data_IF_251297633109
#
_entry.id   IF_251297633109
#
_cell.length_a   1.000
_cell.length_b   1.000
_cell.length_c   1.000
_cell.angle_alpha   90.00
_cell.angle_beta   90.00
_cell.angle_gamma   90.00
#
_symmetry.space_group_name_H-M   'P 1'
#
loop_
_entity.id
_entity.type
_entity.pdbx_description
1 polymer ?
#
# COMPACT_ATOMS: atom_id res chain seq x y z
N UNK A 1 -1.63 73.72 32.13
CA UNK A 1 -0.55 72.65 31.75
C UNK A 1 -1.19 71.50 31.97
N UNK A 2 -1.65 70.65 30.59
CA UNK A 2 -2.14 69.75 30.72
C UNK A 2 -1.63 68.34 30.09
N UNK A 3 -1.49 67.70 30.35
CA UNK A 3 -0.27 66.19 29.59
C UNK A 3 -1.49 65.01 29.77
N UNK A 4 -0.90 65.10 27.99
CA UNK A 4 -1.67 63.77 27.77
C UNK A 4 -0.80 62.61 27.41
N UNK A 5 -1.38 61.49 28.39
CA UNK A 5 -0.20 60.16 28.05
C UNK A 5 -1.18 59.50 27.22
N UNK A 6 -0.18 59.44 26.01
CA UNK A 6 -0.63 58.25 24.59
C UNK A 6 -0.72 57.09 25.32
N UNK A 7 -1.53 56.18 25.28
CA UNK A 7 -1.51 55.08 25.57
C UNK A 7 -0.97 54.11 24.27
N UNK A 8 0.28 53.53 24.09
CA UNK A 8 0.66 52.45 23.03
C UNK A 8 0.59 51.73 22.73
N UNK A 9 -0.67 51.29 22.20
CA UNK A 9 -1.22 49.81 22.02
C UNK A 9 -0.38 49.19 21.19
N UNK A 10 1.03 47.87 21.68
CA UNK A 10 1.51 47.31 21.26
C UNK A 10 0.36 46.03 21.05
N UNK A 11 0.21 45.74 19.38
CA UNK A 11 -0.67 44.55 19.00
C UNK A 11 0.92 43.59 18.58
N UNK A 12 0.80 42.90 19.82
CA UNK A 12 1.87 41.66 19.97
C UNK A 12 0.79 40.63 18.95
N UNK A 13 1.55 40.52 17.52
CA UNK A 13 1.20 40.09 16.12
C UNK A 13 1.76 38.68 16.99
N UNK A 14 1.18 37.97 17.56
CA UNK A 14 1.49 36.52 17.58
C UNK A 14 1.53 35.74 16.40
N UNK A 15 3.00 35.41 16.22
CA UNK A 15 3.51 34.44 15.59
C UNK A 15 3.25 33.38 15.31
N UNK A 16 1.95 32.44 15.07
CA UNK A 16 1.12 31.33 15.00
C UNK A 16 2.08 30.55 14.32
N UNK A 17 3.39 29.87 14.81
CA UNK A 17 3.74 29.01 13.93
C UNK A 17 2.98 27.50 13.50
N UNK A 18 3.23 27.28 12.66
CA UNK A 18 2.28 27.00 11.71
C UNK A 18 2.39 25.48 12.39
N UNK A 19 1.43 25.00 12.45
CA UNK A 19 1.32 23.40 13.33
C UNK A 19 2.19 22.11 11.88
N UNK A 20 3.47 21.43 12.09
CA UNK A 20 3.86 20.80 11.47
C UNK A 20 3.04 19.43 12.06
N UNK A 21 2.18 18.34 10.47
CA UNK A 21 1.92 17.22 10.81
C UNK A 21 2.35 16.21 10.50
N UNK A 22 2.86 15.58 10.82
CA UNK A 22 4.29 14.50 10.95
C UNK A 22 3.29 12.81 10.35
N UNK A 23 3.50 13.06 9.53
CA UNK A 23 2.56 10.90 8.93
C UNK A 23 3.76 10.65 8.14
N UNK A 24 3.99 9.50 8.49
CA UNK A 24 4.96 8.26 8.21
C UNK A 24 4.14 7.34 7.47
N UNK A 25 5.04 7.39 6.52
CA UNK A 25 3.66 6.77 5.24
C UNK A 25 4.80 5.63 4.15
N UNK A 26 4.64 5.31 3.49
CA UNK A 26 5.58 4.60 2.41
C UNK A 26 6.25 6.06 1.05
N UNK A 27 6.99 5.74 0.93
CA UNK A 27 7.20 6.73 -0.25
C UNK A 27 6.33 7.06 -1.83
N UNK A 28 6.18 8.19 -1.48
CA UNK A 28 5.64 8.38 -2.92
C UNK A 28 3.47 7.99 -2.58
N UNK A 29 3.23 8.64 -1.45
CA UNK A 29 2.26 7.65 -0.70
C UNK A 29 1.25 9.46 -0.29
N UNK A 30 1.72 10.11 -0.39
CA UNK A 30 0.90 11.33 -0.40
C UNK A 30 1.13 12.50 -1.44
N UNK A 31 0.29 12.76 -2.64
CA UNK A 31 0.74 13.43 -3.65
C UNK A 31 1.13 14.91 -3.29
N UNK A 32 1.92 15.39 -3.59
CA UNK A 32 2.15 17.00 -3.55
C UNK A 32 0.83 17.95 -3.43
N UNK A 33 -0.33 18.10 -4.65
CA UNK A 33 -1.35 18.59 -4.50
C UNK A 33 -2.00 18.70 -3.28
N UNK A 34 -2.14 17.62 -2.74
CA UNK A 34 -3.27 16.91 -1.61
C UNK A 34 -2.48 17.83 -0.30
N UNK A 35 -1.32 18.14 -0.32
CA UNK A 35 -0.24 18.42 1.22
C UNK A 35 -0.43 19.73 0.78
N UNK A 36 -0.77 20.32 -0.36
CA UNK A 36 -0.67 21.92 -0.51
C UNK A 36 -1.87 22.27 -0.52
N UNK A 37 -2.46 22.27 -0.98
CA UNK A 37 -4.42 21.87 -0.54
C UNK A 37 -4.81 21.73 0.55
N UNK A 38 -4.12 20.76 1.44
CA UNK A 38 -4.51 20.96 2.84
C UNK A 38 -4.15 22.04 3.71
N UNK A 39 -2.25 22.40 3.52
CA UNK A 39 -2.34 23.39 4.02
C UNK A 39 -3.04 24.97 3.58
N UNK A 40 -3.21 24.91 2.52
CA UNK A 40 -4.01 26.44 1.65
C UNK A 40 -5.19 26.39 2.34
N UNK A 41 -5.86 25.29 3.02
CA UNK A 41 -7.29 25.21 3.54
C UNK A 41 -7.16 25.59 5.32
N UNK A 42 -6.00 24.98 5.49
CA UNK A 42 -6.20 24.64 7.50
C UNK A 42 -4.87 25.56 8.05
N UNK A 43 -4.08 25.97 7.12
CA UNK A 43 -2.79 26.87 7.31
C UNK A 43 -1.21 25.36 8.01
N UNK A 44 -2.00 24.05 8.08
CA UNK A 44 -1.18 23.17 9.09
C UNK A 44 -0.49 22.20 8.04
N UNK A 45 1.42 22.58 7.71
CA UNK A 45 1.87 21.57 6.89
C UNK A 45 2.06 20.29 7.21
N UNK A 46 2.27 19.44 6.22
CA UNK A 46 2.19 17.88 6.30
C UNK A 46 3.62 17.58 5.99
N UNK A 47 4.46 17.13 6.81
CA UNK A 47 6.27 16.38 6.45
C UNK A 47 5.85 15.21 6.35
N UNK A 48 6.33 14.11 5.54
CA UNK A 48 6.18 13.14 4.65
C UNK A 48 7.54 12.57 5.97
N UNK A 49 7.39 11.39 6.54
CA UNK A 49 8.91 10.81 6.54
C UNK A 49 8.33 9.02 6.28
N UNK A 50 9.03 8.81 5.60
CA UNK A 50 8.87 7.28 4.57
C UNK A 50 9.98 5.94 5.20
N UNK A 51 8.82 4.78 5.30
CA UNK A 51 9.45 3.78 5.36
C UNK A 51 9.76 2.88 4.20
N UNK A 52 10.46 1.97 3.83
CA UNK A 52 10.65 1.04 2.98
C UNK A 52 10.24 -0.11 3.15
N UNK A 53 9.71 -0.67 4.71
CA UNK A 53 9.22 -2.15 4.72
C UNK A 53 8.53 -2.24 5.83
N UNK A 54 6.90 -3.19 5.84
CA UNK A 54 6.36 -3.42 7.23
C UNK A 54 7.43 -3.41 8.29
N UNK A 55 8.59 -4.56 7.94
CA UNK A 55 9.49 -4.30 9.60
C UNK A 55 10.08 -3.51 9.89
N UNK A 56 10.74 -2.65 8.95
CA UNK A 56 11.07 -1.17 9.50
C UNK A 56 9.75 -0.30 9.68
N UNK A 57 8.90 -0.41 9.45
CA UNK A 57 7.56 0.52 10.49
C UNK A 57 7.86 -0.12 11.50
N UNK A 58 7.21 -1.51 11.53
CA UNK A 58 6.84 -2.51 12.97
C UNK A 58 8.26 -2.27 14.03
N UNK A 59 9.61 -2.35 13.26
CA UNK A 59 10.30 -2.15 14.23
C UNK A 59 10.44 -1.17 15.03
N UNK A 60 10.23 0.45 14.32
CA UNK A 60 10.33 1.48 14.64
C UNK A 60 9.37 1.85 15.69
N UNK A 61 8.04 1.92 15.77
CA UNK A 61 6.85 1.81 16.29
C UNK A 61 6.49 0.84 17.40
N UNK A 62 8.12 0.05 17.63
CA UNK A 62 7.42 -1.06 18.61
C UNK A 62 8.80 -1.06 19.76
N UNK A 63 9.84 0.27 19.34
CA UNK A 63 10.99 -0.01 19.65
C UNK A 63 11.06 1.61 20.89
N UNK A 64 10.08 1.31 22.00
CA UNK A 64 9.98 1.64 23.42
C UNK A 64 10.11 3.41 23.11
N UNK A 65 10.75 3.71 22.22
CA UNK A 65 10.11 5.17 22.65
C UNK A 65 9.27 5.81 21.33
N UNK A 66 8.51 6.51 21.47
CA UNK A 66 7.33 6.58 20.63
C UNK A 66 8.12 7.91 19.36
N UNK A 67 8.25 7.14 18.17
CA UNK A 67 8.73 8.47 17.14
C UNK A 67 7.86 9.78 17.69
N UNK A 68 7.82 11.05 17.02
CA UNK A 68 7.64 12.46 16.73
C UNK A 68 6.92 11.96 15.33
N UNK A 69 5.71 10.96 15.54
CA UNK A 69 4.70 10.75 14.53
C UNK A 69 3.32 11.33 14.96
N UNK A 70 2.75 11.42 13.91
CA UNK A 70 1.33 11.85 14.15
C UNK A 70 0.34 10.85 13.37
N UNK A 71 0.57 10.08 12.57
CA UNK A 71 -0.11 10.02 11.90
C UNK A 71 1.22 8.42 11.41
N UNK A 72 0.25 7.43 10.85
CA UNK A 72 0.80 5.95 10.28
C UNK A 72 0.26 5.55 9.19
N UNK A 73 0.58 5.33 8.15
CA UNK A 73 -0.01 4.14 7.10
C UNK A 73 0.05 2.40 7.40
N UNK A 74 -0.26 2.21 7.92
CA UNK A 74 -0.84 0.70 7.90
C UNK A 74 -1.54 -0.38 7.23
N UNK A 75 -0.99 -1.57 6.68
CA UNK A 75 -1.90 -2.13 6.18
C UNK A 75 -2.89 -2.72 7.07
N UNK A 76 -3.88 -3.14 6.66
CA UNK A 76 -5.05 -4.10 7.37
C UNK A 76 -5.07 -5.17 8.00
N UNK A 77 -3.89 -6.10 7.14
CA UNK A 77 -3.31 -7.44 8.05
C UNK A 77 -2.59 -6.99 9.05
N UNK A 78 -1.55 -6.50 9.50
CA UNK A 78 -0.82 -6.02 10.83
C UNK A 78 -1.85 -5.07 11.41
N UNK A 79 -2.70 -4.63 10.86
CA UNK A 79 -3.73 -3.90 12.38
C UNK A 79 -4.48 -5.17 13.07
N UNK A 80 -4.60 -6.26 12.82
CA UNK A 80 -5.75 -7.15 12.91
C UNK A 80 -4.91 -7.79 14.25
N UNK A 81 -3.04 -7.37 14.06
CA UNK A 81 -2.28 -8.05 15.14
C UNK A 81 -2.56 -7.44 16.52
N UNK A 82 -3.32 -7.66 17.85
CA UNK A 82 -3.34 -7.11 18.92
C UNK A 82 -2.06 -6.15 19.35
N UNK A 83 -0.85 -6.91 19.22
CA UNK A 83 0.18 -5.87 19.26
C UNK A 83 -0.01 -4.30 18.98
N UNK A 84 -0.20 -4.22 18.30
CA UNK A 84 -1.33 -2.76 17.69
C UNK A 84 -2.01 -2.02 18.51
N UNK A 85 -3.12 -2.22 18.98
CA UNK A 85 -3.92 -1.93 19.59
C UNK A 85 -4.04 -0.74 20.55
N UNK A 86 -2.88 -0.64 21.11
CA UNK A 86 -2.47 0.35 21.91
C UNK A 86 -1.46 1.39 21.65
N UNK A 87 -1.19 1.59 20.85
CA UNK A 87 -0.44 2.18 19.47
C UNK A 87 -1.37 3.70 19.11
N UNK A 88 -2.80 2.96 18.52
CA UNK A 88 -3.41 3.75 17.89
C UNK A 88 -4.99 4.78 19.00
N UNK A 89 -5.44 5.89 18.22
CA UNK A 89 -6.34 6.63 19.21
C UNK A 89 -7.39 5.53 18.46
N UNK A 90 -8.97 5.84 18.52
CA UNK A 90 -10.32 5.03 18.27
C UNK A 90 -10.15 6.37 17.33
N UNK A 91 -10.52 5.93 15.85
CA UNK A 91 -10.75 6.69 14.82
C UNK A 91 -12.71 7.71 15.24
N UNK A 92 -12.87 8.94 15.00
CA UNK A 92 -14.32 9.58 15.19
C UNK A 92 -15.12 9.17 14.77
N UNK A 93 -16.38 8.37 14.75
CA UNK A 93 -17.55 8.34 14.30
C UNK A 93 -17.60 9.08 12.58
N UNK A 94 -17.30 10.46 12.78
CA UNK A 94 -17.57 11.12 11.83
C UNK A 94 -16.84 10.80 10.87
N UNK A 95 -15.63 10.34 10.32
CA UNK A 95 -15.04 9.65 9.52
C UNK A 95 -15.56 8.04 9.24
N UNK A 96 -15.37 7.60 10.19
CA UNK A 96 -15.78 5.48 10.19
C UNK A 96 -17.21 5.43 9.60
N UNK A 97 -18.02 6.01 10.14
CA UNK A 97 -19.30 6.03 10.30
C UNK A 97 -20.27 7.01 9.22
N UNK A 98 -19.88 7.97 9.04
CA UNK A 98 -20.92 9.35 9.02
C UNK A 98 -20.37 9.44 7.12
N UNK A 99 -18.84 9.01 6.73
CA UNK A 99 -18.57 9.14 5.64
C UNK A 99 -19.36 8.20 4.47
N UNK A 100 -20.26 7.82 4.09
CA UNK A 100 -21.16 7.13 3.21
C UNK A 100 -20.19 6.75 2.07
N UNK A 101 -19.42 7.71 1.70
CA UNK A 101 -18.36 7.40 0.53
C UNK A 101 -17.47 6.63 0.55
N UNK A 102 -16.96 6.00 1.60
CA UNK A 102 -16.21 4.72 1.80
C UNK A 102 -16.91 3.79 1.87
N UNK A 103 -15.97 2.77 0.89
CA UNK A 103 -16.88 0.93 1.10
C UNK A 103 -16.83 0.65 2.46
N UNK A 104 -17.92 0.25 2.54
CA UNK A 104 -18.07 -0.99 3.92
C UNK A 104 -16.73 -1.83 4.65
N UNK A 105 -16.60 -2.49 3.12
CA UNK A 105 -15.99 -3.95 3.42
C UNK A 105 -14.36 -2.99 3.50
N UNK A 106 -14.05 -2.02 3.21
CA UNK A 106 -12.99 -1.40 3.66
C UNK A 106 -12.77 -1.36 5.37
N UNK A 107 -14.30 -0.20 5.41
CA UNK A 107 -14.51 0.33 6.92
C UNK A 107 -13.96 -1.31 8.13
N UNK A 108 -14.49 -2.33 7.68
CA UNK A 108 -15.06 -3.19 7.90
C UNK A 108 -13.50 -3.63 8.04
N UNK A 109 -12.53 -3.60 7.50
CA UNK A 109 -10.91 -4.17 7.39
C UNK A 109 -10.21 -3.24 8.04
N UNK A 110 -10.47 -2.25 8.21
CA UNK A 110 -9.20 -1.46 8.49
C UNK A 110 -9.76 -1.08 10.10
N UNK A 111 -11.11 -1.28 10.38
CA UNK A 111 -11.52 -1.34 11.97
C UNK A 111 -11.89 -0.35 12.57
N UNK A 112 -11.68 0.11 14.16
CA UNK A 112 -12.27 1.29 14.77
C UNK A 112 -11.16 2.36 14.85
N UNK A 113 -9.60 1.64 14.72
CA UNK A 113 -8.63 2.49 14.89
C UNK A 113 -8.06 3.24 13.80
N UNK A 114 -8.63 3.25 12.26
CA UNK A 114 -8.11 3.90 11.37
C UNK A 114 -8.98 4.19 10.20
N UNK A 115 -8.62 5.13 9.40
CA UNK A 115 -9.85 5.04 8.00
C UNK A 115 -8.94 4.13 6.75
N UNK A 116 -9.54 3.74 5.99
CA UNK A 116 -9.34 3.11 4.63
C UNK A 116 -9.10 4.46 3.91
N UNK A 117 -7.66 4.36 3.23
CA UNK A 117 -7.17 5.13 2.67
C UNK A 117 -6.63 4.80 0.63
N UNK A 118 -6.44 3.39 0.71
CA UNK A 118 -5.85 3.03 -1.00
C UNK A 118 -6.12 1.48 -0.48
N UNK A 119 -6.43 1.17 -1.85
CA UNK A 119 -6.24 -0.55 -2.18
C UNK A 119 -5.96 -0.73 -3.33
N UNK A 120 -5.54 -1.99 -3.79
CA UNK A 120 -5.09 -2.74 -5.48
C UNK A 120 -4.76 -3.72 -5.11
N UNK A 121 -4.45 -4.06 -6.12
CA UNK A 121 -4.58 -5.99 -6.21
C UNK A 121 -2.39 -6.10 -6.75
N UNK A 122 -2.04 -7.20 -6.49
CA UNK A 122 -0.94 -7.61 -6.96
C UNK A 122 -0.96 -8.38 -8.43
N UNK A 123 -0.62 -8.04 -8.87
CA UNK A 123 -0.44 -8.31 -10.38
C UNK A 123 1.28 -8.73 -11.43
N UNK A 124 0.83 -9.17 -12.12
CA UNK A 124 2.01 -9.07 -13.26
C UNK A 124 2.41 -8.18 -13.87
N UNK A 125 3.90 -7.65 -14.00
CA UNK A 125 4.25 -7.09 -15.58
C UNK A 125 5.12 -7.66 -15.83
N UNK A 126 4.85 -7.89 -17.57
CA UNK A 126 5.98 -7.97 -18.19
C UNK A 126 6.07 -7.36 -19.41
N UNK A 127 7.51 -7.62 -19.83
CA UNK A 127 7.72 -6.85 -21.02
C UNK A 127 6.67 -7.57 -22.25
N UNK A 128 5.93 -7.11 -23.40
CA UNK A 128 5.69 -8.03 -24.28
C UNK A 128 6.52 -8.58 -25.36
N UNK A 129 7.70 -7.70 -25.31
CA UNK A 129 8.96 -8.36 -26.08
C UNK A 129 9.85 -9.49 -25.92
N UNK A 130 9.65 -9.82 -24.61
CA UNK A 130 10.33 -10.80 -24.59
C UNK A 130 9.51 -11.71 -23.50
N UNK A 131 8.51 -11.74 -24.30
CA UNK A 131 7.83 -12.91 -23.65
C UNK A 131 6.93 -13.91 -25.19
N UNK A 132 7.06 -14.85 -25.40
CA UNK A 132 6.85 -15.53 -26.73
C UNK A 132 4.86 -15.33 -27.06
N UNK A 133 4.35 -15.57 -26.09
CA UNK A 133 2.76 -15.57 -25.46
C UNK A 133 2.34 -14.57 -24.24
N UNK A 134 1.28 -13.85 -23.98
CA UNK A 134 0.62 -12.72 -23.51
C UNK A 134 1.11 -13.94 -21.76
N UNK A 135 1.70 -13.05 -21.15
CA UNK A 135 1.24 -13.79 -19.38
C UNK A 135 -0.34 -13.61 -18.90
N UNK A 136 -1.18 -14.29 -18.87
CA UNK A 136 -2.37 -14.61 -18.11
C UNK A 136 -2.95 -14.62 -16.60
N UNK A 137 -1.95 -15.64 -16.76
CA UNK A 137 -1.40 -16.78 -15.13
C UNK A 137 -0.41 -16.78 -14.31
N UNK A 138 -0.97 -16.74 -12.63
CA UNK A 138 -0.10 -16.91 -12.15
C UNK A 138 1.54 -17.80 -12.02
N UNK A 139 0.62 -19.18 -12.64
CA UNK A 139 1.39 -20.41 -12.77
C UNK A 139 2.50 -20.29 -14.08
N UNK A 140 2.62 -18.80 -14.97
CA UNK A 140 3.44 -18.48 -15.80
C UNK A 140 5.04 -17.60 -15.19
N UNK A 141 4.59 -17.70 -13.92
CA UNK A 141 6.01 -17.30 -13.36
C UNK A 141 6.68 -18.30 -12.47
N UNK A 142 5.84 -19.38 -12.36
CA UNK A 142 6.36 -20.61 -11.28
C UNK A 142 6.70 -21.37 -12.09
N UNK A 143 5.82 -21.64 -13.53
CA UNK A 143 6.90 -22.36 -14.56
C UNK A 143 7.06 -21.84 -15.86
N UNK A 144 7.66 -21.06 -16.09
CA UNK A 144 7.91 -20.10 -16.86
C UNK A 144 8.75 -20.79 -18.37
N UNK A 145 7.97 -19.90 -19.43
CA UNK A 145 9.49 -20.37 -20.54
C UNK A 145 10.84 -20.03 -20.60
N UNK A 146 11.26 -20.72 -20.91
CA UNK A 146 13.00 -21.09 -21.27
C UNK A 146 13.29 -19.42 -21.17
N UNK A 147 13.32 -18.60 -22.06
CA UNK A 147 13.45 -17.23 -22.49
C UNK A 147 13.52 -16.47 -20.75
N UNK A 148 12.58 -16.71 -20.08
CA UNK A 148 12.76 -15.91 -18.88
C UNK A 148 13.21 -16.37 -17.72
N UNK A 149 14.37 -17.58 -18.04
CA UNK A 149 15.13 -18.13 -16.58
C UNK A 149 16.38 -16.55 -16.42
N UNK A 150 15.99 -16.62 -14.58
CA UNK A 150 16.80 -15.40 -14.39
C UNK A 150 16.81 -13.88 -14.56
N UNK A 151 15.30 -14.19 -15.04
CA UNK A 151 14.77 -12.76 -15.65
C UNK A 151 13.34 -12.16 -14.47
N UNK A 152 13.14 -13.32 -13.47
CA UNK A 152 11.78 -12.41 -12.98
C UNK A 152 12.15 -11.96 -11.79
N UNK A 153 11.72 -11.18 -11.14
CA UNK A 153 11.65 -10.60 -10.20
C UNK A 153 9.97 -10.42 -9.03
N UNK A 154 10.25 -11.08 -7.97
CA UNK A 154 9.41 -11.44 -7.14
C UNK A 154 9.71 -10.78 -6.11
N UNK A 155 8.38 -10.09 -5.25
CA UNK A 155 8.20 -9.15 -4.08
C UNK A 155 9.05 -10.00 -3.06
N UNK A 156 9.68 -9.48 -2.11
CA UNK A 156 10.23 -9.73 -0.57
C UNK A 156 9.66 -9.83 0.35
N UNK A 157 8.18 -10.40 0.06
CA UNK A 157 6.88 -10.00 0.94
C UNK A 157 6.75 -11.63 1.83
N UNK A 158 6.57 -11.86 2.89
CA UNK A 158 5.94 -13.89 3.16
C UNK A 158 4.77 -13.89 2.96
N UNK A 159 3.98 -13.07 2.92
CA UNK A 159 2.24 -13.33 2.97
C UNK A 159 1.80 -13.17 1.19
N UNK A 160 2.25 -12.07 0.80
CA UNK A 160 2.57 -11.63 -0.60
C UNK A 160 3.17 -13.16 -1.29
N UNK A 161 3.86 -13.06 -1.22
CA UNK A 161 4.89 -14.12 -1.77
C UNK A 161 4.12 -15.57 -1.87
N UNK A 162 3.91 -16.03 -0.86
CA UNK A 162 3.20 -17.49 -0.51
C UNK A 162 1.78 -17.41 -1.24
N UNK A 163 0.85 -16.28 -0.99
CA UNK A 163 -0.18 -16.14 -1.77
C UNK A 163 -1.01 -15.95 -3.06
N UNK A 164 0.59 -15.57 -3.85
CA UNK A 164 0.92 -15.41 -5.36
C UNK A 164 0.96 -16.78 -5.57
N UNK A 165 1.45 -17.97 -4.99
CA UNK A 165 1.93 -19.19 -4.81
C UNK A 165 0.56 -20.18 -4.82
N UNK A 166 -0.14 -19.99 -4.22
CA UNK A 166 -1.79 -20.43 -3.53
C UNK A 166 -2.73 -20.56 -4.43
N UNK A 167 -2.45 -18.87 -5.01
CA UNK A 167 -3.42 -18.47 -6.61
C UNK A 167 -3.05 -19.36 -7.62
N UNK A 168 -1.79 -19.57 -7.84
CA UNK A 168 -1.20 -20.54 -9.39
C UNK A 168 -1.31 -21.52 -8.64
N UNK A 169 -1.69 -22.23 -7.63
CA UNK A 169 -2.15 -23.89 -7.52
C UNK A 169 -3.65 -23.98 -7.38
N UNK A 170 -4.58 -22.83 -7.58
CA UNK A 170 -6.14 -23.01 -7.06
C UNK A 170 -6.52 -22.71 -6.03
N UNK A 171 -6.19 -22.04 -5.45
CA UNK A 171 -6.14 -22.29 -3.84
C UNK A 171 -6.55 -20.92 -3.20
N UNK A 172 -6.91 -20.67 -2.20
CA UNK A 172 -7.30 -19.38 -1.19
C UNK A 172 -5.79 -18.90 -0.64
N UNK A 173 -5.73 -17.76 -1.17
CA UNK A 173 -5.03 -16.92 -0.16
C UNK A 173 -4.69 -17.42 1.52
N UNK A 174 -6.02 -17.34 2.13
CA UNK A 174 -6.18 -17.36 3.85
C UNK A 174 -6.20 -19.10 4.01
N UNK A 175 -5.96 -19.78 3.23
CA UNK A 175 -6.15 -21.48 3.84
C UNK A 175 -5.04 -21.82 4.64
N UNK A 176 -5.33 -22.44 5.53
CA UNK A 176 -4.85 -22.87 6.73
C UNK A 176 -4.50 -24.66 6.34
N UNK A 177 -4.77 -25.03 4.99
CA UNK A 177 -4.54 -26.49 4.86
C UNK A 177 -3.10 -26.66 4.89
N UNK A 178 -2.39 -27.83 5.96
CA UNK A 178 -1.16 -27.96 5.54
C UNK A 178 -0.49 -28.19 4.13
N UNK A 179 -1.42 -29.23 3.20
CA UNK A 179 -1.25 -29.74 1.95
C UNK A 179 -1.16 -28.62 0.71
N UNK A 180 -1.95 -27.75 1.38
CA UNK A 180 -2.21 -26.86 -0.17
C UNK A 180 -0.90 -25.64 0.24
N UNK A 181 -0.39 -25.18 1.63
CA UNK A 181 0.87 -24.42 1.99
C UNK A 181 1.95 -25.59 1.25
N UNK A 182 1.44 -26.62 1.43
CA UNK A 182 2.69 -27.31 0.88
C UNK A 182 2.88 -27.42 -0.93
N UNK A 183 2.04 -27.99 -1.34
CA UNK A 183 1.64 -27.08 -2.67
C UNK A 183 2.39 -25.60 -3.20
N UNK A 184 2.34 -24.91 -2.56
CA UNK A 184 2.51 -23.33 -2.39
C UNK A 184 4.58 -23.58 -2.14
N UNK A 185 4.24 -23.84 -1.29
CA UNK A 185 6.25 -24.20 -1.39
C UNK A 185 6.94 -25.05 -2.51
N UNK A 186 6.10 -25.83 -3.46
CA UNK A 186 6.97 -26.65 -3.95
C UNK A 186 6.67 -25.79 -5.71
N UNK A 187 6.34 -24.81 -5.50
CA UNK A 187 6.18 -24.12 -6.83
C UNK A 187 7.00 -23.13 -6.40
N UNK A 188 7.24 -22.53 -5.30
CA UNK A 188 8.28 -21.06 -4.90
C UNK A 188 9.86 -22.18 -4.72
N UNK A 189 9.43 -23.63 -4.26
CA UNK A 189 11.22 -23.76 -4.66
C UNK A 189 11.52 -24.13 -6.27
N UNK A 190 10.72 -24.35 -7.50
CA UNK A 190 10.18 -24.83 -8.67
C UNK A 190 10.97 -23.52 -9.31
N UNK A 191 10.69 -22.31 -8.84
CA UNK A 191 10.73 -21.03 -9.28
C UNK A 191 12.20 -20.42 -8.85
N UNK A 192 13.00 -20.73 -7.93
CA UNK A 192 13.91 -20.35 -7.17
C UNK A 192 14.93 -20.33 -8.43
N UNK A 193 15.08 -21.25 -9.21
CA UNK A 193 15.89 -20.95 -10.26
C UNK A 193 15.88 -19.91 -11.55
N UNK A 194 14.55 -19.58 -11.82
CA UNK A 194 14.09 -18.63 -12.55
C UNK A 194 14.27 -16.95 -12.17
N UNK A 195 14.12 -16.97 -11.20
CA UNK A 195 14.05 -15.30 -10.14
C UNK A 195 15.67 -15.13 -10.02
N UNK A 196 15.47 -13.75 -10.72
CA UNK A 196 16.65 -12.90 -10.34
C UNK A 196 17.04 -12.04 -9.30
N UNK A 197 16.06 -11.43 -8.30
CA UNK A 197 15.65 -11.08 -7.26
C UNK A 197 15.20 -11.12 -6.23
N UNK A 198 14.70 -10.85 -5.58
CA UNK A 198 13.30 -10.64 -4.48
C UNK A 198 13.42 -9.22 -3.82
N UNK A 199 12.99 -8.37 -4.69
CA UNK A 199 12.67 -7.00 -4.32
C UNK A 199 11.84 -6.29 -4.62
N UNK A 200 11.46 -4.90 -4.69
CA UNK A 200 10.23 -4.65 -5.02
C UNK A 200 11.18 -4.59 -6.64
N UNK A 201 9.72 -4.46 -7.59
CA UNK A 201 9.68 -4.26 -9.26
C UNK A 201 10.68 -2.97 -9.73
N UNK A 202 9.92 -1.46 -9.07
CA UNK A 202 10.77 -0.86 -9.79
C UNK A 202 11.91 -0.73 -9.18
N UNK A 203 12.62 -0.97 -8.15
CA UNK A 203 14.37 -0.73 -7.14
C UNK A 203 14.46 -1.67 -7.87
N UNK A 204 14.19 -3.01 -8.25
CA UNK A 204 14.48 -3.83 -9.71
C UNK A 204 15.07 -3.49 -11.05
N UNK A 205 14.23 -2.54 -11.48
CA UNK A 205 14.37 -1.87 -13.03
C UNK A 205 15.48 -0.58 -12.71
N UNK A 206 15.86 -0.11 -11.31
CA UNK A 206 16.94 0.69 -11.47
C UNK A 206 18.58 0.23 -11.16
N UNK A 207 18.31 -1.67 -10.98
CA UNK A 207 19.59 -1.81 -10.47
C UNK A 207 20.51 -2.68 -11.62
N UNK A 208 21.55 -2.16 -11.59
CA UNK A 208 22.41 -2.16 -12.94
C UNK A 208 22.65 -3.26 -13.40
N UNK A 209 22.46 -4.58 -12.76
CA UNK A 209 22.22 -5.78 -13.06
C UNK A 209 21.27 -6.43 -13.35
N UNK A 210 20.21 -5.98 -12.09
CA UNK A 210 18.94 -6.29 -12.62
C UNK A 210 18.24 -6.13 -13.62
N UNK A 211 18.05 -4.87 -13.34
CA UNK A 211 17.05 -4.57 -14.35
C UNK A 211 17.10 -4.02 -15.61
N UNK A 212 18.58 -4.32 -16.43
CA UNK A 212 18.67 -4.72 -17.86
C UNK A 212 17.94 -5.98 -18.47
N UNK A 213 17.94 -6.57 -17.30
CA UNK A 213 17.19 -8.22 -17.33
C UNK A 213 16.14 -8.48 -17.42
N UNK A 214 15.60 -8.09 -16.36
CA UNK A 214 14.47 -8.28 -16.01
C UNK A 214 13.15 -7.84 -17.04
N UNK A 215 12.73 -8.81 -17.48
CA UNK A 215 11.21 -9.41 -18.45
C UNK A 215 9.67 -10.02 -17.69
N UNK A 216 9.87 -9.74 -16.52
CA UNK A 216 8.52 -10.21 -15.64
C UNK A 216 8.91 -10.17 -14.95
N UNK A 217 7.51 -9.60 -14.10
CA UNK A 217 7.43 -9.46 -12.47
C UNK A 217 6.29 -9.47 -11.54
N UNK A 218 6.68 -9.29 -10.45
CA UNK A 218 5.47 -9.43 -9.49
C UNK A 218 5.55 -8.77 -8.68
N UNK A 219 4.32 -7.39 -8.68
CA UNK A 219 4.05 -6.31 -8.64
C UNK A 219 2.70 -5.59 -8.22
N UNK A 220 2.76 -4.68 -6.99
CA UNK A 220 1.62 -4.22 -6.64
C UNK A 220 1.36 -3.30 -8.21
N UNK A 221 -0.26 -2.78 -7.75
CA UNK A 221 -0.83 -2.10 -8.81
C UNK A 221 -0.35 -0.78 -9.00
N UNK A 222 0.31 -0.03 -8.02
CA UNK A 222 0.61 1.41 -8.47
C UNK A 222 2.21 1.62 -8.49
N UNK A 223 3.07 0.64 -7.94
CA UNK A 223 4.47 0.04 -8.96
C UNK A 223 4.79 -0.05 -10.08
N UNK A 224 3.46 -0.51 -10.93
CA UNK A 224 3.42 -0.30 -12.01
C UNK A 224 3.82 0.57 -12.54
N UNK A 225 3.59 1.47 -12.21
CA UNK A 225 3.64 2.93 -13.01
C UNK A 225 4.97 3.64 -12.58
N UNK A 226 5.59 3.11 -11.56
CA UNK A 226 6.60 3.58 -11.06
C UNK A 226 7.77 2.96 -11.72
N UNK A 227 7.47 1.68 -12.16
CA UNK A 227 8.15 0.57 -13.26
C UNK A 227 8.44 1.21 -14.51
N UNK A 228 7.15 1.27 -14.57
CA UNK A 228 7.52 2.17 -16.17
C UNK A 228 8.06 3.56 -16.38
N UNK A 229 8.17 4.46 -15.70
CA UNK A 229 9.07 5.43 -15.21
C UNK A 229 10.42 5.49 -15.08
N UNK A 230 10.76 3.99 -14.21
CA UNK A 230 12.25 3.98 -14.05
C UNK A 230 12.91 3.29 -14.77
N UNK A 231 12.25 2.02 -15.74
CA UNK A 231 12.57 1.19 -16.61
C UNK A 231 12.74 1.87 -17.70
N UNK A 232 14.17 1.71 -18.29
CA UNK A 232 14.75 2.12 -19.85
C UNK A 232 13.62 1.60 -21.38
N UNK A 233 12.46 0.28 -20.33
CA UNK A 233 11.93 -0.23 -21.64
C UNK A 233 10.39 0.25 -21.65
N UNK A 234 9.68 0.22 -22.51
CA UNK A 234 8.21 1.09 -22.83
C UNK A 234 7.33 -0.07 -22.78
N UNK A 235 7.68 -1.13 -23.18
CA UNK A 235 6.47 -2.39 -23.32
C UNK A 235 6.35 -3.16 -22.58
N UNK A 236 6.51 -2.47 -21.55
CA UNK A 236 5.95 -3.12 -20.29
C UNK A 236 4.29 -3.01 -19.92
N UNK A 237 3.59 -4.83 -19.79
CA UNK A 237 2.51 -5.13 -20.05
C UNK A 237 2.00 -5.12 -18.27
N UNK A 238 0.59 -4.65 -18.03
CA UNK A 238 0.12 -5.21 -16.38
C UNK A 238 -0.77 -6.09 -17.06
N UNK A 239 -0.57 -7.21 -15.92
CA UNK A 239 -2.42 -8.00 -15.81
C UNK A 239 -2.20 -8.50 -14.53
N UNK A 240 -3.91 -8.24 -14.30
CA UNK A 240 -4.30 -9.45 -13.03
C UNK A 240 -4.29 -10.81 -13.45
N UNK A 241 -3.49 -11.69 -12.92
CA UNK A 241 -4.25 -12.80 -13.08
C UNK A 241 -5.55 -13.80 -13.40
N UNK A 242 -5.62 -14.57 -14.32
CA UNK A 242 -7.12 -15.22 -14.33
C UNK A 242 -7.85 -15.89 -13.06
N UNK A 243 -6.41 -16.56 -12.43
CA UNK A 243 -7.06 -17.16 -10.79
C UNK A 243 -7.23 -16.05 -9.75
N UNK A 244 -7.12 -14.57 -9.93
CA UNK A 244 -7.41 -13.44 -9.23
C UNK A 244 -5.78 -13.05 -8.57
N UNK A 245 -6.66 -12.32 -7.75
CA UNK A 245 -4.68 -11.87 -6.89
C UNK A 245 -4.98 -11.58 -5.01
N UNK A 246 -3.99 -11.57 -4.53
CA UNK A 246 -3.87 -10.34 -3.02
C UNK A 246 -4.52 -9.59 -3.48
N UNK A 247 -5.09 -9.17 -2.87
CA UNK A 247 -5.67 -7.54 -2.66
C UNK A 247 -5.50 -6.87 -0.93
N UNK A 248 -4.32 -6.45 -1.47
CA UNK A 248 -4.10 -5.04 -0.42
C UNK A 248 -4.71 -4.11 -0.10
N UNK A 249 -5.02 -3.88 1.51
CA UNK A 249 -5.36 -2.15 1.60
C UNK A 249 -4.92 -1.86 2.47
N UNK A 250 -4.46 -0.32 2.39
CA UNK A 250 -3.49 0.43 3.40
C UNK A 250 -4.99 1.35 3.83
N UNK A 251 -4.77 1.40 5.31
CA UNK A 251 -5.17 2.52 6.63
C UNK A 251 -4.28 3.23 6.81
N UNK A 252 -5.25 4.66 7.35
CA UNK A 252 -4.62 5.69 8.11
C UNK A 252 -4.79 5.81 9.66
N UNK A 253 -3.82 5.56 10.74
CA UNK A 253 -4.28 5.60 12.08
C UNK A 253 -3.11 6.75 12.40
N UNK A 254 -3.80 7.47 13.79
CA UNK A 254 -3.39 8.38 14.45
C UNK A 254 -2.76 7.75 15.78
N UNK A 255 -1.28 7.97 15.56
CA UNK A 255 -0.44 7.87 17.04
C UNK A 255 -1.30 7.98 18.17
N UNK A 256 -1.35 7.26 19.51
CA UNK A 256 -1.67 7.79 20.74
C UNK A 256 -0.81 9.04 21.88
N UNK A 257 0.34 8.66 21.08
CA UNK A 257 1.54 9.63 21.32
C UNK A 257 1.67 10.71 20.58
N UNK A 258 0.62 11.27 19.53
CA UNK A 258 0.23 12.30 19.45
C UNK A 258 -0.29 13.49 19.69
N UNK A 259 1.01 15.15 19.51
CA UNK A 259 0.41 16.14 20.49
C UNK A 259 -0.71 16.87 19.30
N UNK A 260 -0.76 16.64 18.24
CA UNK A 260 -1.45 17.01 17.16
C UNK A 260 -2.79 16.15 16.85
N UNK A 261 -3.23 15.58 17.88
CA UNK A 261 -4.71 14.63 17.37
C UNK A 261 -5.64 15.08 16.83
N UNK A 262 -6.08 16.35 16.90
CA UNK A 262 -7.42 17.30 16.53
C UNK A 262 -6.71 17.04 14.54
N UNK A 263 -5.70 18.02 14.90
CA UNK A 263 -4.95 18.12 13.55
C UNK A 263 -5.17 17.08 12.77
N UNK A 264 -4.53 15.89 13.15
CA UNK A 264 -4.81 14.38 12.47
C UNK A 264 -5.87 14.00 12.33
N UNK A 265 -6.77 14.37 12.96
CA UNK A 265 -8.25 13.98 12.56
C UNK A 265 -9.04 14.95 11.82
N UNK A 266 -8.63 16.09 11.66
CA UNK A 266 -8.75 17.06 10.00
C UNK A 266 -7.74 16.74 9.24
N UNK A 267 -6.63 16.30 9.31
CA UNK A 267 -6.30 15.90 7.37
C UNK A 267 -6.46 14.43 7.83
N UNK A 268 -6.60 13.56 8.43
CA UNK A 268 -7.92 12.13 8.03
C UNK A 268 -9.21 12.45 7.27
N UNK A 269 -9.86 13.18 7.97
CA UNK A 269 -11.68 13.84 7.52
C UNK A 269 -10.78 14.33 5.83
N UNK A 270 -10.32 15.06 5.97
CA UNK A 270 -9.74 15.79 4.33
C UNK A 270 -9.50 14.41 3.21
N UNK A 271 -8.80 13.75 3.60
CA UNK A 271 -8.31 12.77 2.86
C UNK A 271 -9.40 11.96 2.60
N UNK A 272 -10.13 11.65 3.04
CA UNK A 272 -11.17 10.55 3.02
C UNK A 272 -12.33 11.70 2.22
N UNK A 273 -12.46 12.97 1.77
CA UNK A 273 -13.73 13.75 0.87
C UNK A 273 -13.00 12.37 -0.42
N UNK A 274 -14.41 12.35 -1.04
CA UNK A 274 -14.61 12.03 -2.29
C UNK A 274 -13.35 12.49 -3.28
N UNK A 275 -13.38 13.94 -3.37
CA UNK A 275 -12.98 15.24 -4.67
C UNK A 275 -11.28 14.97 -4.32
N UNK A 276 -10.97 14.75 -3.05
CA UNK A 276 -9.49 14.84 -2.38
C UNK A 276 -8.78 13.31 -3.05
N UNK A 277 -9.54 11.89 -2.47
CA UNK A 277 -9.34 10.89 -2.52
C UNK A 277 -9.24 10.33 -4.19
N UNK A 278 -10.01 10.90 -4.87
CA UNK A 278 -9.86 10.76 -6.50
C UNK A 278 -8.78 11.09 -6.66
N UNK A 279 -8.41 12.54 -6.75
CA UNK A 279 -7.16 13.39 -7.17
C UNK A 279 -6.19 12.67 -6.21
N UNK A 280 -5.56 12.55 -4.92
CA UNK A 280 -4.70 11.29 -4.93
C UNK A 280 -4.67 10.46 -5.17
N UNK A 281 -5.46 9.56 -5.66
CA UNK A 281 -5.12 7.83 -6.06
C UNK A 281 -4.72 8.64 -7.52
N UNK A 282 -5.59 9.10 -8.28
CA UNK A 282 -5.00 9.27 -9.66
C UNK A 282 -3.05 9.77 -9.75
N UNK A 283 -2.86 10.78 -8.97
CA UNK A 283 -1.59 11.09 -9.10
C UNK A 283 -0.85 9.90 -8.37
N UNK A 284 -0.98 8.84 -7.71
CA UNK A 284 -0.44 8.06 -7.24
C UNK A 284 -0.97 6.69 -7.97
N UNK A 285 -1.42 6.31 -9.15
CA UNK A 285 -1.97 5.05 -9.48
C UNK A 285 -2.47 4.14 -8.89
N UNK A 286 -3.01 4.66 -7.66
CA UNK A 286 -3.81 3.41 -6.42
C UNK A 286 -5.01 3.96 -6.59
N UNK A 287 -6.33 3.08 -6.31
CA UNK A 287 -7.65 3.45 -6.16
C UNK A 287 -7.74 3.89 -4.64
N UNK A 288 -8.57 5.08 -4.09
CA UNK A 288 -8.93 5.04 -3.16
C UNK A 288 -10.00 4.62 -2.73
N UNK A 289 -9.97 3.66 -1.42
CA UNK A 289 -10.73 3.28 -0.71
C UNK A 289 -12.39 3.27 -0.43
N UNK A 290 -12.98 4.00 -2.05
CA UNK A 290 -14.38 4.83 -2.06
C UNK A 290 -15.14 3.77 -2.38
N UNK A 291 -16.30 3.49 -1.97
CA UNK A 291 -17.48 2.80 -2.99
C UNK A 291 -17.51 3.33 -4.19
N UNK A 292 -17.61 2.47 -5.18
CA UNK A 292 -17.65 2.16 -6.60
C UNK A 292 -17.98 3.41 -7.47
N UNK A 293 -19.40 3.70 -6.80
CA UNK A 293 -19.71 5.00 -7.42
C UNK A 293 -19.40 6.56 -7.17
N UNK A 294 -18.49 6.58 -6.35
CA UNK A 294 -17.79 7.65 -6.45
C UNK A 294 -15.86 7.51 -7.51
N UNK A 295 -15.89 6.73 -7.79
CA UNK A 295 -15.02 6.56 -8.57
C UNK A 295 -15.27 7.02 -10.27
N UNK A 296 -14.17 7.70 -10.90
CA UNK A 296 -14.63 7.94 -12.26
C UNK A 296 -14.41 6.90 -12.84
N UNK A 297 -14.55 7.05 -13.94
CA UNK A 297 -14.58 6.22 -15.72
C UNK A 297 -13.28 6.00 -15.60
N UNK A 298 -12.13 6.78 -15.32
CA UNK A 298 -10.63 6.60 -15.52
C UNK A 298 -9.83 6.04 -14.40
N UNK A 299 -10.58 5.38 -13.42
CA UNK A 299 -10.21 4.74 -12.80
C UNK A 299 -10.82 3.08 -12.77
N UNK A 300 -11.71 3.47 -12.81
CA UNK A 300 -12.69 2.08 -13.42
C UNK A 300 -12.52 1.18 -14.35
N UNK A 301 -12.12 2.11 -15.49
CA UNK A 301 -11.74 1.41 -16.85
C UNK A 301 -10.28 1.17 -17.17
N UNK A 302 -9.53 1.41 -15.81
CA UNK A 302 -7.96 1.24 -16.04
C UNK A 302 -7.57 -0.15 -15.19
N UNK A 303 -7.20 -1.27 -16.02
CA UNK A 303 -7.40 -2.89 -15.44
C UNK A 303 -6.03 -2.22 -14.51
N UNK A 304 -5.33 -1.66 -14.56
CA UNK A 304 -4.13 -1.59 -13.31
C UNK A 304 -4.77 -0.99 -11.96
N UNK A 305 -5.72 0.06 -12.19
CA UNK A 305 -6.18 0.62 -11.00
C UNK A 305 -7.46 -0.44 -10.38
N UNK A 306 -8.17 -0.76 -11.50
CA UNK A 306 -9.22 -1.73 -10.88
C UNK A 306 -9.21 -2.94 -11.78
N UNK A 307 -8.97 -3.90 -10.74
CA UNK A 307 -9.20 -5.40 -11.39
C UNK A 307 -10.66 -5.81 -12.82
N UNK A 308 -10.54 -6.33 -13.58
CA UNK A 308 -11.65 -6.67 -13.96
C UNK A 308 -12.26 -7.28 -13.13
N UNK A 309 -13.98 -7.69 -13.95
CA UNK A 309 -14.70 -8.49 -12.47
C UNK A 309 -14.47 -9.56 -12.49
N UNK A 310 -14.28 -10.32 -13.36
CA UNK A 310 -13.60 -11.87 -13.38
C UNK A 310 -12.72 -11.72 -12.46
N UNK A 311 -11.52 -11.63 -12.90
CA UNK A 311 -10.43 -11.10 -11.85
C UNK A 311 -10.75 -10.63 -10.35
N UNK A 312 -11.11 -9.73 -10.01
CA UNK A 312 -11.75 -9.34 -8.89
C UNK A 312 -12.61 -9.93 -7.86
N UNK A 313 -13.58 -10.81 -8.71
CA UNK A 313 -14.49 -11.76 -8.14
C UNK A 313 -13.75 -13.18 -7.65
N UNK A 314 -12.33 -13.20 -7.98
CA UNK A 314 -11.34 -14.46 -8.01
C UNK A 314 -10.54 -13.97 -6.45
N UNK A 315 -10.23 -12.44 -6.74
CA UNK A 315 -9.22 -11.80 -5.53
C UNK A 315 -10.11 -11.80 -4.10
N UNK A 316 -9.26 -11.67 -3.51
CA UNK A 316 -9.27 -11.76 -1.91
C UNK A 316 -8.41 -10.97 -0.91
N UNK A 317 -8.81 -10.61 0.02
CA UNK A 317 -8.21 -9.93 0.90
C UNK A 317 -7.94 -10.69 2.12
N UNK A 318 -6.43 -10.46 2.59
CA UNK A 318 -6.31 -11.27 3.83
C UNK A 318 -7.15 -11.37 4.93
N UNK A 319 -7.39 -12.58 5.63
CA UNK A 319 -7.89 -12.77 7.04
C UNK A 319 -7.01 -12.39 8.30
N UNK A 320 -7.39 -12.11 9.20
CA UNK A 320 -7.00 -11.86 10.38
C UNK A 320 -6.06 -12.79 10.92
N UNK A 321 -6.07 -14.27 10.70
CA UNK A 321 -5.63 -15.43 11.39
C UNK A 321 -4.17 -15.86 10.47
N UNK A 322 -3.98 -15.28 9.12
CA UNK A 322 -3.46 -15.13 8.70
C UNK A 322 -1.72 -14.92 8.96
N UNK A 323 -2.05 -13.54 9.88
CA UNK A 323 -1.09 -12.97 10.05
C UNK A 323 -0.03 -13.78 11.16
N UNK A 324 -0.74 -14.59 12.06
CA UNK A 324 0.09 -15.27 13.21
C UNK A 324 0.55 -17.09 12.44
N UNK A 325 0.23 -17.02 11.29
CA UNK A 325 0.95 -18.14 10.74
C UNK A 325 2.25 -18.61 10.57
N UNK A 326 2.69 -19.85 11.60
CA UNK A 326 4.24 -19.84 11.27
C UNK A 326 4.45 -20.79 10.59
N UNK A 327 3.85 -21.60 9.98
CA UNK A 327 4.33 -22.43 9.10
C UNK A 327 4.49 -21.34 7.57
N UNK A 328 3.40 -20.55 7.50
CA UNK A 328 4.02 -19.20 6.20
C UNK A 328 5.26 -18.62 6.24
N UNK A 329 5.63 -18.38 7.39
CA UNK A 329 7.24 -17.86 7.53
C UNK A 329 8.09 -18.95 7.29
N UNK A 330 7.63 -20.19 7.78
CA UNK A 330 8.83 -21.35 7.77
C UNK A 330 9.05 -21.65 6.09
N UNK A 331 7.57 -21.79 5.46
CA UNK A 331 7.53 -21.51 4.21
C UNK A 331 9.13 -20.54 3.04
N UNK A 332 8.49 -19.14 3.69
CA UNK A 332 9.34 -18.03 3.36
C UNK A 332 10.51 -18.24 3.65
N UNK A 333 11.13 -18.92 4.67
CA UNK A 333 12.81 -18.88 5.18
C UNK A 333 13.45 -19.58 4.65
N UNK A 334 12.79 -20.86 3.97
CA UNK A 334 13.23 -22.56 3.31
C UNK A 334 13.01 -21.69 2.32
N UNK A 335 12.53 -20.84 1.51
CA UNK A 335 12.78 -20.13 -0.31
C UNK A 335 13.92 -19.54 -0.21
N UNK A 336 14.12 -18.90 0.30
CA UNK A 336 14.69 -17.47 0.36
C UNK A 336 16.04 -17.80 0.67
N UNK A 337 16.45 -18.63 1.55
CA UNK A 337 17.86 -19.14 2.45
C UNK A 337 18.39 -20.27 1.70
#
# INVERSE_FOLDING_TARGET
>A
MRYWIGALLLSLSGYSQATELVVYTWEYYLAPEIKNRFEQETGIHIKEVNYDSDEARNRLLSGGYPPEFDIVSIDSLSLKDPVWKDLYIPMPEAITKQNTAIDPTFTANCGKLSVPYMWGSIGIAYRQSQVTKPITRWLQLFEPEPGLSGRIVMVDDTFDLISVALKAAGYSINTHNKTELEAAYHLLQKQRSFVAAYQLSFAAAVDGNVGKKIAAAMVYSGDFYVLQQNSPYKDWRYVVPEEGSPLWLDCMAILKTSLHQQEAEQFLTFLTRPDIAVINGKALGFTPALQKAYLPASILNNAVSYPPNPQLQRSEFYDADVSGDSLRSAIYFAVLK
#
